data_IF_840759966700
#
_entry.id   IF_840759966700
#
_cell.length_a   1.000
_cell.length_b   1.000
_cell.length_c   1.000
_cell.angle_alpha   90.00
_cell.angle_beta   90.00
_cell.angle_gamma   90.00
#
_symmetry.space_group_name_H-M   'P 1'
#
loop_
_entity.id
_entity.type
_entity.pdbx_description
1 polymer ?
#
# COMPACT_ATOMS: atom_id res chain seq x y z
N UNK A 1 -69.36 18.81 -35.20
CA UNK A 1 -68.71 17.36 -34.66
C UNK A 1 -67.42 17.69 -35.28
N UNK A 2 -66.93 17.53 -33.49
CA UNK A 2 -65.37 17.30 -32.93
C UNK A 2 -64.28 18.05 -33.67
N UNK A 3 -63.27 18.49 -33.15
CA UNK A 3 -62.69 17.97 -31.71
C UNK A 3 -61.68 19.26 -30.87
N UNK A 4 -61.90 19.00 -29.46
CA UNK A 4 -61.55 19.88 -28.53
C UNK A 4 -59.53 19.56 -28.11
N UNK A 5 -59.21 20.82 -28.32
CA UNK A 5 -58.04 21.12 -27.94
C UNK A 5 -57.28 20.37 -26.57
N UNK A 6 -56.83 19.07 -26.35
CA UNK A 6 -56.48 18.69 -25.07
C UNK A 6 -54.89 18.97 -25.24
N UNK A 7 -54.51 20.50 -24.07
CA UNK A 7 -53.11 20.38 -23.80
C UNK A 7 -52.66 19.42 -23.00
N UNK A 8 -51.35 18.67 -23.30
CA UNK A 8 -50.74 17.80 -22.38
C UNK A 8 -49.64 18.41 -21.75
N UNK A 9 -49.70 18.76 -20.40
CA UNK A 9 -48.91 19.04 -19.18
C UNK A 9 -47.25 18.75 -19.22
N UNK A 10 -46.44 19.22 -18.97
CA UNK A 10 -45.07 18.21 -18.73
C UNK A 10 -45.28 17.51 -17.62
N UNK A 11 -44.78 16.21 -17.86
CA UNK A 11 -44.43 15.12 -17.26
C UNK A 11 -44.00 15.56 -15.77
N UNK A 12 -44.28 15.53 -14.45
CA UNK A 12 -43.26 15.68 -13.21
C UNK A 12 -42.19 14.46 -12.72
N UNK A 13 -41.16 14.85 -12.96
CA UNK A 13 -40.31 13.99 -13.02
C UNK A 13 -39.71 14.16 -11.29
N UNK A 14 -39.85 12.72 -10.89
CA UNK A 14 -39.90 13.02 -9.32
C UNK A 14 -38.39 13.40 -8.78
N UNK A 15 -38.21 14.62 -8.71
CA UNK A 15 -37.00 15.14 -7.74
C UNK A 15 -36.83 14.30 -6.28
N UNK A 16 -36.37 13.31 -6.36
CA UNK A 16 -35.73 12.58 -4.95
C UNK A 16 -35.52 13.75 -3.61
N UNK A 17 -36.21 13.36 -2.79
CA UNK A 17 -36.16 14.45 -1.59
C UNK A 17 -34.81 14.76 -1.20
N UNK A 18 -34.69 15.91 -1.09
CA UNK A 18 -33.03 16.60 -0.74
C UNK A 18 -32.78 16.08 0.62
N UNK A 19 -33.51 15.43 1.38
CA UNK A 19 -32.87 14.91 3.02
C UNK A 19 -32.38 13.68 2.56
N UNK A 20 -32.49 12.67 1.54
CA UNK A 20 -32.32 11.23 1.49
C UNK A 20 -31.16 12.10 0.79
N UNK A 21 -30.57 12.83 -0.13
CA UNK A 21 -29.67 13.23 -0.70
C UNK A 21 -28.65 13.76 0.06
N UNK A 22 -28.82 14.83 1.30
CA UNK A 22 -28.08 14.98 2.26
C UNK A 22 -27.42 13.86 3.42
N UNK A 23 -28.27 13.05 4.11
CA UNK A 23 -27.95 11.97 3.72
C UNK A 23 -26.73 11.06 3.59
N UNK A 24 -26.82 10.64 2.23
CA UNK A 24 -25.75 9.75 1.49
C UNK A 24 -24.50 10.64 1.40
N UNK A 25 -24.66 11.72 1.35
CA UNK A 25 -23.74 12.85 1.01
C UNK A 25 -22.83 12.58 2.42
N UNK A 26 -23.87 12.49 4.04
CA UNK A 26 -23.00 12.71 5.17
C UNK A 26 -22.33 11.09 5.24
N UNK A 27 -22.88 9.99 4.84
CA UNK A 27 -22.59 8.84 5.39
C UNK A 27 -20.94 8.53 4.08
N UNK A 28 -20.95 9.11 3.32
CA UNK A 28 -19.64 8.59 1.91
C UNK A 28 -18.80 9.87 2.83
N UNK A 29 -18.91 10.84 2.84
CA UNK A 29 -17.88 11.46 3.74
C UNK A 29 -17.15 11.11 5.22
N UNK A 30 -17.99 10.36 5.86
CA UNK A 30 -18.04 9.59 6.85
C UNK A 30 -16.99 8.65 6.65
N UNK A 31 -17.77 7.72 5.50
CA UNK A 31 -16.57 6.56 5.52
C UNK A 31 -15.59 6.94 4.42
N UNK A 32 -14.77 7.66 3.80
CA UNK A 32 -13.74 8.77 3.67
C UNK A 32 -12.77 8.99 4.35
N UNK A 33 -13.16 9.92 5.43
CA UNK A 33 -12.62 10.05 6.65
C UNK A 33 -11.82 8.88 7.04
N UNK A 34 -12.61 7.89 7.73
CA UNK A 34 -12.35 7.20 8.71
C UNK A 34 -11.35 6.29 7.90
N UNK A 35 -11.44 5.48 6.43
CA UNK A 35 -10.40 5.27 5.69
C UNK A 35 -8.78 5.67 5.60
N UNK A 36 -9.20 7.11 5.79
CA UNK A 36 -7.83 8.04 5.47
C UNK A 36 -7.45 7.68 6.90
N UNK A 37 -7.77 8.18 7.80
CA UNK A 37 -7.73 8.02 9.42
C UNK A 37 -6.98 6.83 9.29
N UNK A 38 -7.09 5.62 9.61
CA UNK A 38 -6.78 4.52 9.44
C UNK A 38 -5.24 4.18 8.75
N UNK A 39 -5.52 4.06 7.40
CA UNK A 39 -4.79 4.09 6.63
C UNK A 39 -3.66 4.65 6.73
N UNK A 40 -3.62 5.96 7.40
CA UNK A 40 -2.37 7.01 7.66
C UNK A 40 -1.60 6.33 8.96
N UNK A 41 -2.75 5.71 10.09
CA UNK A 41 -2.31 5.52 10.90
C UNK A 41 -1.37 4.29 10.97
N UNK A 42 -1.75 3.12 10.36
CA UNK A 42 -1.43 1.45 9.86
C UNK A 42 -0.01 2.13 9.38
N UNK A 43 -0.16 2.72 8.05
CA UNK A 43 0.97 3.40 8.02
C UNK A 43 2.35 3.66 8.98
N UNK A 44 2.00 4.55 9.83
CA UNK A 44 2.77 4.89 10.05
C UNK A 44 2.97 4.09 11.32
N UNK A 45 2.32 3.38 11.87
CA UNK A 45 2.46 2.48 12.94
C UNK A 45 3.26 1.19 12.21
N UNK A 46 2.98 0.98 10.85
CA UNK A 46 4.39 -0.44 10.14
C UNK A 46 5.94 0.94 9.89
N UNK A 47 5.61 2.33 9.83
CA UNK A 47 6.95 2.39 9.22
C UNK A 47 7.59 2.65 10.71
N UNK A 48 7.43 2.84 11.93
CA UNK A 48 7.70 2.56 13.22
C UNK A 48 8.48 1.76 13.95
N UNK A 49 7.69 0.69 13.35
CA UNK A 49 8.18 -0.75 13.48
C UNK A 49 9.25 -1.51 12.54
N UNK A 50 9.08 -0.78 11.28
CA UNK A 50 10.30 -0.91 10.04
C UNK A 50 11.40 -0.46 11.02
N UNK A 51 11.37 1.02 11.07
CA UNK A 51 12.55 1.75 11.36
C UNK A 51 13.89 1.20 12.79
N UNK A 52 12.72 0.91 13.72
CA UNK A 52 12.80 -0.06 15.06
C UNK A 52 13.82 -1.34 14.38
N UNK A 53 13.17 -2.16 13.55
CA UNK A 53 13.86 -3.36 13.06
C UNK A 53 14.91 -2.57 12.30
N UNK A 54 15.27 -2.12 11.14
CA UNK A 54 16.26 -1.30 10.81
C UNK A 54 17.36 -0.70 11.73
N UNK A 55 17.54 -0.13 12.85
CA UNK A 55 18.49 0.34 13.58
C UNK A 55 18.90 -0.51 14.45
N UNK A 56 17.46 -1.59 15.25
CA UNK A 56 17.90 -3.09 16.00
C UNK A 56 18.91 -3.78 15.04
N UNK A 57 18.66 -4.16 13.71
CA UNK A 57 19.88 -5.34 13.07
C UNK A 57 20.93 -4.63 12.48
N UNK A 58 21.20 -3.26 12.22
CA UNK A 58 21.47 -2.96 11.62
C UNK A 58 22.14 -3.76 9.93
N UNK A 59 21.79 -4.04 9.37
CA UNK A 59 21.83 -5.21 8.19
C UNK A 59 22.47 -4.81 6.84
N UNK A 60 23.83 -5.10 6.72
CA UNK A 60 24.29 -4.59 5.41
C UNK A 60 23.20 -4.47 4.14
N UNK A 61 23.43 -4.19 3.21
CA UNK A 61 22.80 -4.08 2.07
C UNK A 61 23.40 -4.71 0.85
N UNK A 62 22.59 -5.20 -0.21
CA UNK A 62 23.11 -6.08 -1.45
C UNK A 62 24.60 -5.18 -2.25
N UNK A 63 24.57 -4.29 -2.08
CA UNK A 63 25.52 -3.64 -2.50
C UNK A 63 26.85 -4.08 -1.90
N UNK A 64 27.15 -3.47 -0.52
CA UNK A 64 27.84 -3.93 -0.07
C UNK A 64 28.07 -5.71 0.20
N UNK A 65 27.24 -6.19 0.82
CA UNK A 65 27.18 -7.26 0.58
C UNK A 65 27.84 -8.58 -0.63
N UNK A 66 27.48 -8.00 -1.92
CA UNK A 66 28.22 -8.55 -2.98
C UNK A 66 29.37 -8.27 -2.86
N UNK A 67 30.02 -6.76 -2.54
CA UNK A 67 31.33 -6.15 -3.14
C UNK A 67 32.45 -6.94 -1.87
N UNK A 68 31.50 -7.28 -1.04
CA UNK A 68 32.40 -7.66 0.49
C UNK A 68 32.16 -9.38 0.38
N UNK A 69 31.62 -10.04 -0.31
CA UNK A 69 31.21 -11.51 -0.41
C UNK A 69 32.17 -12.75 0.70
N UNK A 70 33.42 -11.99 0.35
CA UNK A 70 34.47 -12.70 0.88
C UNK A 70 34.83 -12.56 2.65
N UNK A 71 33.54 -12.01 3.22
CA UNK A 71 33.09 -11.46 4.88
C UNK A 71 31.83 -12.51 5.09
N UNK A 72 31.52 -13.02 4.50
CA UNK A 72 30.08 -13.17 5.14
C UNK A 72 30.19 -14.74 5.50
N UNK A 73 31.62 -15.45 5.85
CA UNK A 73 31.47 -16.82 5.74
C UNK A 73 30.94 -17.74 5.09
N UNK A 74 30.93 -17.48 3.99
CA UNK A 74 29.96 -18.49 2.96
C UNK A 74 31.18 -18.65 1.52
N UNK A 75 31.34 -19.51 1.77
CA UNK A 75 32.14 -20.58 0.25
C UNK A 75 31.77 -20.88 -1.20
N UNK A 76 30.44 -20.31 -0.93
CA UNK A 76 29.75 -20.33 -2.05
C UNK A 76 29.26 -18.87 -2.81
N UNK A 77 30.09 -17.85 -2.10
CA UNK A 77 30.33 -16.16 -2.71
C UNK A 77 31.40 -15.95 -3.10
N UNK A 78 31.60 -15.42 -3.78
CA UNK A 78 32.72 -14.58 -4.64
C UNK A 78 32.46 -13.18 -5.12
N UNK A 79 33.68 -12.32 -3.95
CA UNK A 79 32.93 -10.91 -4.37
C UNK A 79 33.65 -10.08 -5.86
N UNK A 80 32.14 -9.49 -5.90
CA UNK A 80 32.46 -8.59 -6.97
C UNK A 80 32.62 -7.21 -6.74
N UNK A 81 33.49 -6.80 -6.78
CA UNK A 81 33.76 -5.00 -6.62
C UNK A 81 33.32 -4.16 -7.81
N UNK A 82 33.18 -4.67 -8.69
CA UNK A 82 32.44 -4.11 -9.53
C UNK A 82 31.22 -3.61 -9.75
N UNK A 83 30.06 -4.70 -8.84
CA UNK A 83 28.77 -4.35 -8.99
C UNK A 83 28.34 -3.24 -8.22
N UNK A 84 27.21 -2.63 -8.66
CA UNK A 84 26.27 -1.41 -8.17
C UNK A 84 25.15 -1.92 -8.45
N UNK A 85 24.60 -1.47 -7.61
CA UNK A 85 22.80 -1.69 -7.52
C UNK A 85 22.05 -0.77 -8.35
N UNK A 86 20.74 -0.46 -8.89
CA UNK A 86 20.08 0.35 -9.75
C UNK A 86 19.50 1.27 -8.90
N UNK A 87 19.28 1.13 -7.57
CA UNK A 87 18.83 2.23 -6.88
C UNK A 87 19.87 2.12 -5.10
N UNK A 88 20.01 3.21 -4.64
CA UNK A 88 20.28 3.38 -3.49
C UNK A 88 19.52 3.98 -2.02
N UNK A 89 20.17 3.43 -1.38
CA UNK A 89 19.61 4.13 0.59
C UNK A 89 20.21 4.65 1.57
N UNK A 90 20.01 5.54 2.11
CA UNK A 90 21.11 5.84 2.90
C UNK A 90 20.68 5.79 4.26
N UNK A 91 20.05 3.77 4.57
CA UNK A 91 19.76 3.61 6.25
C UNK A 91 19.65 1.59 5.64
N UNK A 92 19.50 1.33 6.96
CA UNK A 92 19.69 -0.06 7.12
C UNK A 92 19.07 -1.06 6.42
N UNK A 93 19.56 -2.25 5.78
CA UNK A 93 18.57 -3.00 4.99
C UNK A 93 17.23 -3.89 5.16
N UNK A 94 17.17 -4.16 6.21
CA UNK A 94 16.49 -5.00 7.20
C UNK A 94 15.91 -4.22 8.34
N UNK A 95 14.13 -4.45 7.74
CA UNK A 95 13.55 -4.66 6.68
C UNK A 95 13.22 -4.25 5.59
N UNK A 96 12.89 -3.81 4.22
CA UNK A 96 12.02 -3.22 3.47
C UNK A 96 11.62 -2.03 3.56
N UNK A 97 11.28 -0.51 3.82
CA UNK A 97 10.39 0.24 4.24
C UNK A 97 9.48 0.39 3.11
N UNK A 98 9.15 0.12 1.78
CA UNK A 98 8.73 0.59 1.20
C UNK A 98 7.39 -0.78 1.42
N UNK A 99 8.14 -2.21 1.54
CA UNK A 99 6.91 -3.55 1.94
C UNK A 99 6.11 -3.43 3.37
N UNK A 100 7.11 -2.65 4.36
CA UNK A 100 6.51 -2.16 5.41
C UNK A 100 5.03 -1.28 5.22
N UNK A 101 4.83 -0.03 4.51
CA UNK A 101 4.00 1.28 4.24
C UNK A 101 3.26 0.39 3.48
N UNK A 102 3.42 0.05 2.44
CA UNK A 102 2.45 -0.62 1.24
C UNK A 102 1.60 -1.86 1.75
N UNK A 103 2.42 -2.32 2.32
CA UNK A 103 1.73 -3.97 3.34
C UNK A 103 0.06 -3.69 3.84
N UNK A 104 0.79 -2.46 4.80
CA UNK A 104 0.10 -2.08 6.11
C UNK A 104 -1.13 -1.43 5.53
N UNK A 105 -0.90 -0.72 4.17
CA UNK A 105 -1.87 0.12 3.45
C UNK A 105 -2.82 -0.58 2.48
N UNK A 106 -2.11 -1.36 1.93
CA UNK A 106 -3.24 -2.47 1.30
C UNK A 106 -4.17 -3.75 2.01
N UNK A 107 -3.09 -3.94 3.05
CA UNK A 107 -4.45 -4.67 4.05
C UNK A 107 -5.01 -3.98 4.94
N UNK A 108 -5.49 -2.81 5.24
CA UNK A 108 -6.63 -1.81 5.20
C UNK A 108 -7.45 -1.50 4.40
N UNK A 109 -6.97 -1.37 3.20
CA UNK A 109 -7.91 -1.32 2.23
C UNK A 109 -8.53 -2.40 2.29
N UNK A 110 -7.59 -3.90 2.29
CA UNK A 110 -9.06 -4.76 2.10
C UNK A 110 -9.50 -5.00 3.44
N UNK A 111 -9.13 -4.69 4.60
CA UNK A 111 -10.17 -4.78 5.76
C UNK A 111 -11.50 -3.75 5.37
N UNK A 112 -11.13 -2.40 4.85
CA UNK A 112 -12.38 -1.64 4.78
C UNK A 112 -13.46 -1.94 3.62
N UNK A 113 -12.79 -2.51 2.88
CA UNK A 113 -13.80 -3.03 1.62
C UNK A 113 -14.36 -4.49 2.13
N UNK A 114 -13.67 -4.84 3.15
CA UNK A 114 -13.78 -6.08 3.21
C UNK A 114 -13.68 -7.05 2.04
N UNK A 115 -12.94 -7.04 0.88
CA UNK A 115 -12.75 -7.84 -0.04
C UNK A 115 -11.41 -7.64 -0.40
N UNK A 116 -9.98 -8.47 -0.82
CA UNK A 116 -9.36 -8.38 -1.51
C UNK A 116 -9.50 -7.76 -3.45
N UNK A 117 -10.40 -8.09 -3.82
CA UNK A 117 -11.02 -8.12 -4.90
C UNK A 117 -11.43 -6.75 -5.48
N UNK A 118 -10.68 -5.92 -5.78
CA UNK A 118 -10.96 -4.51 -6.50
C UNK A 118 -10.13 -4.15 -7.67
N UNK A 119 -10.22 -3.96 -8.51
CA UNK A 119 -9.43 -3.34 -9.24
C UNK A 119 -8.93 -2.04 -9.51
N UNK A 120 -7.72 -1.72 -9.49
CA UNK A 120 -7.37 -0.17 -9.66
C UNK A 120 -5.98 0.00 -10.52
N UNK A 121 -5.64 0.80 -10.57
CA UNK A 121 -4.50 1.89 -11.70
C UNK A 121 -4.03 2.15 -10.77
N UNK A 122 -2.72 2.40 -10.94
CA UNK A 122 -1.48 3.04 -10.43
C UNK A 122 -0.32 3.40 -11.67
N UNK A 123 -0.15 4.83 -11.53
CA UNK A 123 0.99 5.59 -12.10
C UNK A 123 2.15 6.44 -11.88
N UNK A 124 3.11 5.85 -11.86
CA UNK A 124 4.31 6.61 -11.39
C UNK A 124 4.33 8.20 -11.93
N UNK A 125 4.61 9.32 -10.26
CA UNK A 125 4.45 10.05 -10.63
C UNK A 125 6.51 10.75 -11.32
N UNK A 126 6.99 9.63 -11.00
CA UNK A 126 8.34 9.68 -11.07
C UNK A 126 8.44 9.11 -12.81
N UNK A 127 8.11 8.32 -13.32
CA UNK A 127 8.69 7.38 -14.59
C UNK A 127 6.95 7.45 -15.15
N UNK A 128 6.71 8.54 -15.93
CA UNK A 128 5.37 8.53 -16.90
C UNK A 128 5.27 7.71 -18.01
N UNK A 129 4.22 7.64 -18.26
CA UNK A 129 4.27 6.81 -19.53
C UNK A 129 2.76 5.70 -19.77
N UNK A 130 2.66 5.32 -18.63
CA UNK A 130 1.96 3.69 -18.43
C UNK A 130 1.38 3.97 -17.00
N UNK A 131 -0.34 3.50 -17.11
CA UNK A 131 -0.58 2.93 -15.85
C UNK A 131 -0.74 1.27 -16.04
N UNK A 132 0.03 0.88 -14.54
CA UNK A 132 -0.25 -0.49 -14.25
C UNK A 132 -1.49 -0.47 -13.80
N UNK A 133 -2.50 -1.69 -14.05
CA UNK A 133 -3.72 -2.20 -13.54
C UNK A 133 -3.10 -3.82 -12.51
N UNK A 134 -4.24 -3.63 -11.45
CA UNK A 134 -3.96 -4.71 -10.63
C UNK A 134 -5.49 -4.63 -10.40
N UNK A 135 -6.00 -6.53 -10.71
CA UNK A 135 -7.29 -6.93 -10.32
C UNK A 135 -7.74 -7.58 -8.59
N UNK A 136 -6.76 -6.52 -7.74
CA UNK A 136 -6.60 -7.23 -5.90
C UNK A 136 -5.59 -6.66 -5.66
N UNK A 137 -6.05 -6.10 -4.00
CA UNK A 137 -4.94 -5.10 -3.27
C UNK A 137 -3.66 -6.04 -3.41
N UNK A 138 -3.75 -7.13 -3.55
CA UNK A 138 -2.73 -8.25 -2.79
C UNK A 138 -1.66 -8.16 -3.64
N UNK A 139 -2.05 -7.91 -5.03
CA UNK A 139 -1.10 -8.16 -6.83
C UNK A 139 0.02 -7.69 -6.33
N UNK A 140 -0.18 -6.19 -6.32
CA UNK A 140 1.28 -4.88 -5.91
C UNK A 140 2.24 -5.47 -5.12
N UNK A 141 1.74 -5.69 -3.81
CA UNK A 141 3.14 -6.23 -3.23
C UNK A 141 3.64 -7.60 -3.66
N UNK A 142 3.54 -8.26 -4.77
CA UNK A 142 4.54 -9.41 -5.03
C UNK A 142 5.43 -9.02 -5.97
N UNK A 143 4.83 -7.63 -7.05
CA UNK A 143 5.43 -6.71 -7.95
C UNK A 143 6.71 -5.64 -7.01
N UNK A 144 6.34 -4.96 -6.11
CA UNK A 144 7.12 -4.93 -5.16
C UNK A 144 8.26 -5.39 -5.03
N UNK A 145 8.24 -6.57 -4.04
CA UNK A 145 8.88 -7.68 -3.84
C UNK A 145 10.40 -7.59 -4.68
N UNK A 146 9.83 -7.89 -6.13
CA UNK A 146 10.76 -8.30 -7.36
C UNK A 146 11.29 -6.77 -7.62
N UNK A 147 10.63 -5.72 -7.68
CA UNK A 147 11.23 -4.47 -8.00
C UNK A 147 12.33 -4.19 -7.39
N UNK A 148 12.08 -4.41 -5.62
CA UNK A 148 13.11 -4.05 -5.20
C UNK A 148 14.65 -5.09 -4.84
N UNK A 149 14.32 -5.71 -5.61
CA UNK A 149 15.85 -6.93 -5.95
C UNK A 149 15.83 -6.63 -7.54
N UNK A 150 15.35 -6.35 -8.19
CA UNK A 150 15.67 -6.00 -9.71
C UNK A 150 16.25 -4.78 -9.22
N UNK A 151 15.79 -3.51 -8.09
CA UNK A 151 16.87 -2.28 -8.18
C UNK A 151 18.14 -2.74 -7.26
N UNK A 152 18.57 -4.03 -7.02
CA UNK A 152 19.57 -4.34 -6.15
C UNK A 152 19.48 -3.57 -4.56
N UNK A 153 18.27 -3.00 -4.15
CA UNK A 153 18.00 -2.79 -3.22
C UNK A 153 17.81 -3.21 -1.82
N UNK A 154 17.25 -4.39 -1.84
CA UNK A 154 16.87 -5.08 -0.76
C UNK A 154 17.38 -6.74 -0.88
N UNK A 155 17.65 -7.89 0.07
CA UNK A 155 17.45 -9.09 -0.42
C UNK A 155 15.83 -9.20 0.14
N UNK A 156 15.63 -10.62 -0.54
CA UNK A 156 14.39 -10.90 -0.53
C UNK A 156 13.69 -10.80 0.71
N UNK A 157 14.81 -11.70 1.50
CA UNK A 157 14.04 -12.46 2.88
C UNK A 157 13.40 -10.91 3.53
N UNK A 158 14.09 -9.51 3.05
CA UNK A 158 13.93 -8.56 3.71
C UNK A 158 12.52 -7.81 3.27
N UNK A 159 12.44 -8.07 2.38
CA UNK A 159 10.80 -7.98 1.53
C UNK A 159 9.75 -8.54 2.15
N UNK A 160 10.13 -10.00 2.31
CA UNK A 160 8.86 -10.80 2.70
C UNK A 160 8.68 -10.18 4.27
N UNK A 161 9.56 -10.23 5.02
CA UNK A 161 9.36 -9.42 6.46
C UNK A 161 8.62 -8.91 6.75
N UNK A 162 9.20 -7.54 5.66
CA UNK A 162 8.24 -6.41 5.95
C UNK A 162 6.66 -6.48 5.56
N UNK A 163 6.45 -7.29 4.56
CA UNK A 163 5.11 -7.72 4.20
C UNK A 163 4.69 -8.31 5.69
N UNK A 164 5.10 -9.28 6.08
CA UNK A 164 4.81 -9.94 7.55
C UNK A 164 4.55 -8.71 8.31
N UNK A 165 5.15 -8.24 8.61
CA UNK A 165 5.38 -7.35 9.86
C UNK A 165 4.05 -6.18 9.34
N UNK A 166 4.01 -5.65 8.12
CA UNK A 166 3.33 -4.78 8.10
C UNK A 166 1.68 -5.61 7.92
N UNK A 167 1.15 -6.51 7.62
CA UNK A 167 0.08 -7.43 7.75
C UNK A 167 -0.02 -7.55 9.57
N UNK A 168 0.66 -7.52 10.64
CA UNK A 168 0.35 -7.97 11.46
C UNK A 168 0.26 -6.46 11.92
N UNK A 169 0.87 -5.44 11.73
CA UNK A 169 0.76 -3.91 12.40
C UNK A 169 -1.12 -3.95 11.92
N UNK A 170 -1.34 -3.78 10.91
CA UNK A 170 -2.84 -3.49 10.56
C UNK A 170 -3.64 -4.31 11.16
N UNK A 171 -3.30 -5.72 11.15
CA UNK A 171 -4.49 -6.31 11.88
C UNK A 171 -4.28 -6.19 13.82
N UNK A 172 -3.12 -5.75 14.31
CA UNK A 172 -3.24 -5.32 15.62
C UNK A 172 -4.21 -4.23 15.62
N UNK A 173 -4.07 -3.18 14.83
CA UNK A 173 -4.82 -1.87 14.96
C UNK A 173 -6.01 -2.13 14.82
N UNK A 174 -6.90 -3.50 13.97
CA UNK A 174 -8.26 -3.37 13.35
C UNK A 174 -8.71 -4.34 14.74
N UNK A 175 -8.07 -5.31 15.23
CA UNK A 175 -8.16 -5.90 16.97
C UNK A 175 -8.80 -5.20 17.86
N UNK A 176 -8.00 -3.76 17.72
CA UNK A 176 -7.88 -2.95 19.25
C UNK A 176 -8.49 -1.79 18.89
N UNK A 177 -9.55 -1.49 17.71
CA UNK A 177 -10.33 -0.15 17.27
C UNK A 177 -9.75 0.36 17.03
N UNK A 178 -8.70 0.75 16.57
CA UNK A 178 -7.90 1.49 16.27
C UNK A 178 -7.79 2.84 17.53
N UNK A 179 -7.52 2.25 18.37
CA UNK A 179 -7.55 3.14 19.96
C UNK A 179 -5.95 3.19 19.90
N UNK A 180 -5.89 4.23 21.01
CA UNK A 180 -4.17 4.64 21.27
C UNK A 180 -3.63 3.49 22.59
N UNK A 181 -2.21 3.15 22.12
CA UNK A 181 -1.68 2.50 23.20
C UNK A 181 -1.63 3.30 24.61
N UNK A 182 -1.78 2.01 25.55
CA UNK A 182 -1.68 2.67 26.69
C UNK A 182 -0.63 2.48 27.34
#
# INVERSE_FOLDING_TARGET
MVAERRRTGPTLERRRPQSRQRHTIRRRRRGQRLLFAILNLASADAAINCWNDKYYWDFWRPWTAIQQADRDGNPATEPDTSWMPLLTAPYPEHPSGHLCIDGASLRVLQMFFGTDKIRFGVTSSRFGGETRYFDRFSEPLKEIIDARIWAGLHFRTADVQAKVLSMKVAHYMATHYFQPLG
#
